data_IF_490087556991
#
_entry.id   IF_490087556991
#
_cell.length_a   1.000
_cell.length_b   1.000
_cell.length_c   1.000
_cell.angle_alpha   90.00
_cell.angle_beta   90.00
_cell.angle_gamma   90.00
#
_symmetry.space_group_name_H-M   'P 1'
#
loop_
_entity.id
_entity.type
_entity.pdbx_description
1 polymer ?
#
# COMPACT_ATOMS: atom_id res chain seq x y z
N UNK A 1 -8.56 13.67 -23.84
CA UNK A 1 -8.55 12.89 -22.34
C UNK A 1 -8.54 11.97 -21.76
N UNK A 2 -10.30 11.35 -22.69
CA UNK A 2 -10.82 10.14 -21.85
C UNK A 2 -9.49 9.22 -22.52
N UNK A 3 -8.77 9.27 -23.61
CA UNK A 3 -8.24 8.60 -23.87
C UNK A 3 -7.18 8.15 -23.33
N UNK A 4 -6.51 9.42 -22.53
CA UNK A 4 -5.28 9.24 -21.64
C UNK A 4 -5.65 8.78 -20.17
N UNK A 5 -6.85 8.81 -20.02
CA UNK A 5 -7.35 8.40 -18.59
C UNK A 5 -7.40 7.20 -18.10
N UNK A 6 -7.98 6.73 -19.73
CA UNK A 6 -8.27 5.03 -20.23
C UNK A 6 -6.95 4.00 -20.00
N UNK A 7 -5.77 4.75 -20.65
CA UNK A 7 -4.46 4.12 -20.69
C UNK A 7 -3.90 4.54 -19.25
N UNK A 8 -4.62 5.12 -18.93
CA UNK A 8 -3.91 5.17 -17.13
C UNK A 8 -4.33 4.00 -16.31
N UNK A 9 -5.63 4.08 -16.29
CA UNK A 9 -6.34 3.10 -15.82
C UNK A 9 -6.14 1.61 -16.35
N UNK A 10 -6.22 1.51 -17.40
CA UNK A 10 -5.27 0.05 -17.81
C UNK A 10 -3.78 0.14 -17.51
N UNK A 11 -3.07 0.74 -17.48
CA UNK A 11 -1.37 0.49 -16.79
C UNK A 11 -1.81 0.14 -15.36
N UNK A 12 -2.84 1.02 -14.64
CA UNK A 12 -3.20 0.88 -13.00
C UNK A 12 -2.75 -0.95 -12.88
N UNK A 13 -4.29 -1.80 -13.72
CA UNK A 13 -4.57 -3.10 -13.72
C UNK A 13 -2.91 -4.06 -13.39
N UNK A 14 -2.24 -3.96 -14.18
CA UNK A 14 -0.78 -4.59 -14.53
C UNK A 14 0.22 -4.47 -13.13
N UNK A 15 0.38 -2.97 -12.84
CA UNK A 15 0.56 -2.81 -11.21
C UNK A 15 0.01 -3.49 -10.42
N UNK A 16 -1.34 -3.01 -10.31
CA UNK A 16 -2.30 -3.63 -9.01
C UNK A 16 -1.59 -5.49 -9.08
N UNK A 17 -1.92 -6.31 -10.37
CA UNK A 17 -1.33 -7.64 -10.09
C UNK A 17 0.15 -8.12 -9.73
N UNK A 18 0.57 -7.19 -10.04
CA UNK A 18 1.99 -7.29 -9.81
C UNK A 18 2.11 -7.20 -8.11
N UNK A 19 1.77 -6.24 -7.55
CA UNK A 19 2.29 -5.95 -6.28
C UNK A 19 1.11 -6.67 -5.63
N UNK A 20 -0.05 -7.13 -5.78
CA UNK A 20 -0.77 -8.47 -5.56
C UNK A 20 -0.28 -9.60 -5.21
N UNK A 21 0.59 -9.77 -6.50
CA UNK A 21 1.47 -11.29 -6.46
C UNK A 21 2.30 -11.17 -5.24
N UNK A 22 3.03 -9.89 -5.54
CA UNK A 22 4.29 -9.88 -4.42
C UNK A 22 4.10 -10.21 -2.94
N UNK A 23 3.17 -8.81 -2.98
CA UNK A 23 2.63 -9.38 -1.35
C UNK A 23 1.93 -11.13 -0.81
N UNK A 24 1.17 -11.33 -1.59
CA UNK A 24 0.74 -12.52 -1.81
C UNK A 24 2.05 -13.76 -1.29
N UNK A 25 3.16 -13.58 -1.89
CA UNK A 25 4.39 -14.39 -1.97
C UNK A 25 4.98 -14.47 -0.60
N UNK A 26 5.18 -13.00 -0.63
CA UNK A 26 5.89 -12.71 0.89
C UNK A 26 5.20 -12.92 1.49
N UNK A 27 4.19 -12.76 1.95
CA UNK A 27 2.77 -13.54 2.80
C UNK A 27 3.07 -14.53 3.13
N UNK A 28 2.97 -15.81 1.78
CA UNK A 28 3.37 -17.21 2.31
C UNK A 28 5.53 -17.05 2.10
N UNK A 29 5.90 -16.33 2.37
CA UNK A 29 7.32 -16.92 2.41
C UNK A 29 7.59 -16.57 3.58
N UNK A 30 6.83 -15.85 4.56
CA UNK A 30 7.42 -15.74 6.06
C UNK A 30 7.29 -17.15 6.70
N UNK A 31 7.92 -17.54 7.62
CA UNK A 31 7.55 -18.42 8.19
C UNK A 31 7.13 -18.55 9.39
N UNK A 32 5.90 -19.42 9.57
CA UNK A 32 4.75 -19.39 10.79
C UNK A 32 3.36 -19.25 10.13
N UNK A 33 3.09 -20.11 10.74
CA UNK A 33 1.34 -20.68 10.00
C UNK A 33 0.66 -20.27 10.77
N UNK A 34 -0.88 -20.00 9.81
CA UNK A 34 -1.54 -19.28 11.14
C UNK A 34 -2.05 -19.37 12.41
N UNK A 35 -1.35 -21.05 12.91
CA UNK A 35 -1.86 -22.07 13.88
C UNK A 35 -0.32 -22.13 14.98
N UNK A 36 0.22 -21.54 14.51
CA UNK A 36 2.18 -21.36 15.22
C UNK A 36 1.99 -20.61 16.41
N UNK A 37 1.32 -19.20 16.37
CA UNK A 37 1.16 -17.87 17.34
C UNK A 37 0.19 -18.45 18.73
N UNK A 38 -0.96 -18.75 18.77
CA UNK A 38 -1.45 -18.81 19.87
C UNK A 38 -1.81 -19.78 20.64
N UNK A 39 -1.43 -20.97 20.13
CA UNK A 39 -1.49 -22.14 20.66
C UNK A 39 -1.13 -23.51 20.03
N UNK A 40 0.31 -24.53 20.66
CA UNK A 40 0.20 -25.60 20.25
C UNK A 40 -1.66 -26.64 20.54
N UNK A 41 -1.63 -26.31 18.89
CA UNK A 41 -3.52 -27.11 18.93
C UNK A 41 -2.78 -28.56 18.43
N UNK A 42 -3.71 -29.66 18.85
CA UNK A 42 -3.60 -30.90 18.62
C UNK A 42 -3.38 -31.41 16.96
N UNK A 43 -2.87 -31.63 16.53
CA UNK A 43 -2.47 -32.17 15.22
C UNK A 43 -3.84 -32.55 14.31
N UNK A 44 -4.64 -33.24 15.05
CA UNK A 44 -6.15 -33.22 14.44
C UNK A 44 -6.88 -32.59 14.28
N UNK A 45 -6.89 -30.85 15.17
CA UNK A 45 -7.26 -30.36 15.05
C UNK A 45 -6.78 -28.89 13.83
N UNK A 46 -5.82 -29.31 13.81
CA UNK A 46 -4.49 -28.15 12.83
C UNK A 46 -5.19 -28.72 10.99
N UNK A 47 -5.64 -30.17 11.38
CA UNK A 47 -5.53 -30.79 10.21
C UNK A 47 -7.33 -30.05 9.36
N UNK A 48 -8.01 -30.12 10.27
CA UNK A 48 -9.70 -29.73 10.30
C UNK A 48 -9.98 -28.50 9.94
N UNK A 49 -8.57 -27.16 10.51
CA UNK A 49 -8.94 -26.41 10.51
C UNK A 49 -8.18 -26.46 8.82
N UNK A 50 -7.39 -26.58 8.68
CA UNK A 50 -6.74 -26.27 7.62
C UNK A 50 -7.85 -27.19 6.12
N UNK A 51 -8.42 -27.52 6.29
CA UNK A 51 -9.27 -27.99 5.14
C UNK A 51 -10.48 -27.09 5.03
N UNK A 52 -11.06 -26.75 6.58
CA UNK A 52 -12.27 -25.43 6.35
C UNK A 52 -11.20 -24.49 6.04
N UNK A 53 -10.51 -24.15 6.45
CA UNK A 53 -10.02 -22.90 5.33
C UNK A 53 -9.34 -23.03 4.01
N UNK A 54 -8.77 -24.45 3.55
CA UNK A 54 -8.89 -24.38 2.49
C UNK A 54 -6.93 -24.25 2.51
N UNK A 55 -6.43 -24.05 3.03
CA UNK A 55 -4.88 -23.89 3.52
C UNK A 55 -4.29 -25.46 2.66
N UNK A 56 -5.35 -26.79 2.47
CA UNK A 56 -4.61 -27.56 2.11
C UNK A 56 -4.54 -27.89 0.27
N UNK A 57 -4.90 -26.46 -0.01
CA UNK A 57 -4.96 -26.76 -1.33
C UNK A 57 -3.80 -26.21 -2.11
N UNK A 58 -3.22 -26.39 -3.34
CA UNK A 58 -2.16 -25.85 -4.19
C UNK A 58 -2.00 -24.09 -4.03
N UNK A 59 -0.90 -23.78 -4.05
CA UNK A 59 -0.63 -22.31 -4.26
C UNK A 59 -1.60 -21.17 -5.12
N UNK A 60 -1.49 -21.89 -6.27
CA UNK A 60 -2.36 -21.04 -7.29
C UNK A 60 -3.88 -21.48 -6.97
N UNK A 61 -4.61 -22.31 -6.70
CA UNK A 61 -5.73 -22.27 -5.79
C UNK A 61 -6.25 -21.15 -4.95
N UNK A 62 -5.42 -21.41 -3.87
CA UNK A 62 -5.56 -20.34 -2.83
C UNK A 62 -5.52 -18.82 -3.59
N UNK A 63 -4.97 -18.83 -4.15
CA UNK A 63 -4.19 -16.93 -5.32
C UNK A 63 -5.60 -16.78 -5.92
N UNK A 64 -5.83 -17.65 -6.42
CA UNK A 64 -7.65 -17.45 -7.35
C UNK A 64 -8.29 -16.91 -6.59
N UNK A 65 -8.77 -18.15 -5.77
CA UNK A 65 -9.91 -17.75 -4.70
C UNK A 65 -9.61 -16.63 -3.84
N UNK A 66 -8.83 -16.27 -3.64
CA UNK A 66 -8.36 -14.82 -2.57
C UNK A 66 -8.22 -13.77 -3.56
N UNK A 67 -8.10 -13.77 -4.70
CA UNK A 67 -8.00 -12.72 -5.84
C UNK A 67 -9.29 -12.36 -6.29
N UNK A 68 -10.22 -13.54 -6.32
CA UNK A 68 -11.60 -13.39 -6.99
C UNK A 68 -12.49 -12.76 -5.92
N UNK A 69 -12.57 -13.04 -4.83
CA UNK A 69 -12.80 -12.45 -3.27
C UNK A 69 -12.65 -11.12 -3.27
N UNK A 70 -11.41 -10.50 -3.49
CA UNK A 70 -10.76 -9.41 -3.49
C UNK A 70 -11.61 -8.53 -4.37
N UNK A 71 -12.29 -8.81 -6.14
CA UNK A 71 -12.68 -8.55 -6.65
C UNK A 71 -14.19 -7.90 -6.44
N UNK A 72 -14.66 -9.14 -5.44
CA UNK A 72 -16.01 -9.05 -5.18
C UNK A 72 -16.13 -8.44 -3.91
N UNK A 73 -15.23 -7.35 -3.14
CA UNK A 73 -14.83 -6.50 -2.16
C UNK A 73 -15.25 -7.58 -0.64
N UNK A 74 -14.94 -9.17 -0.86
CA UNK A 74 -15.07 -9.88 -0.31
C UNK A 74 -13.59 -10.37 0.37
N UNK A 75 -13.10 -9.87 1.13
CA UNK A 75 -11.58 -10.45 2.09
C UNK A 75 -11.91 -11.79 1.94
N UNK A 76 -13.08 -12.36 2.98
CA UNK A 76 -12.91 -13.98 3.65
C UNK A 76 -12.77 -13.51 5.17
N UNK A 77 -13.34 -14.50 5.42
CA UNK A 77 -12.87 -15.17 7.12
C UNK A 77 -11.53 -14.52 7.58
N UNK A 78 -11.25 -13.88 8.74
CA UNK A 78 -10.50 -13.53 9.40
C UNK A 78 -9.51 -15.15 9.84
N UNK A 79 -8.16 -15.12 9.66
CA UNK A 79 -7.53 -15.92 10.38
C UNK A 79 -7.37 -16.04 11.57
N UNK A 80 -7.30 -15.03 12.47
CA UNK A 80 -7.06 -14.68 13.66
C UNK A 80 -8.17 -14.40 14.64
N UNK A 81 -9.40 -14.09 13.46
CA UNK A 81 -10.38 -13.91 14.66
C UNK A 81 -11.20 -15.12 14.07
N UNK A 82 -11.81 -16.08 14.88
CA UNK A 82 -13.00 -16.85 14.43
C UNK A 82 -14.11 -16.76 14.03
N UNK A 83 -15.14 -15.73 14.87
CA UNK A 83 -16.30 -15.11 14.09
C UNK A 83 -16.01 -13.58 13.60
N UNK A 84 -15.31 -13.07 12.75
CA UNK A 84 -14.97 -12.09 12.16
C UNK A 84 -14.53 -12.21 10.69
N UNK A 85 -15.30 -11.20 9.88
CA UNK A 85 -14.82 -11.16 8.69
C UNK A 85 -13.90 -10.20 8.70
N UNK A 86 -12.57 -10.21 7.60
CA UNK A 86 -11.90 -9.15 7.37
C UNK A 86 -12.41 -7.66 6.66
N UNK A 87 -13.98 -8.04 6.28
CA UNK A 87 -14.65 -6.86 5.89
C UNK A 87 -15.14 -6.39 7.02
N UNK A 88 -15.72 -7.40 8.26
CA UNK A 88 -16.17 -6.66 9.53
C UNK A 88 -14.91 -5.55 10.45
N UNK A 89 -13.96 -6.26 10.23
CA UNK A 89 -12.72 -5.40 10.85
C UNK A 89 -12.28 -3.95 10.17
N UNK A 90 -12.20 -4.23 8.60
CA UNK A 90 -12.11 -2.94 7.98
C UNK A 90 -13.27 -1.79 8.09
N UNK A 91 -14.63 -2.37 8.28
CA UNK A 91 -15.66 -1.75 8.19
C UNK A 91 -15.37 -0.45 9.64
N UNK A 92 -15.04 -1.34 10.61
CA UNK A 92 -14.58 -0.73 12.02
C UNK A 92 -13.47 -0.21 12.01
N UNK A 93 -12.14 -0.28 10.88
CA UNK A 93 -11.40 0.68 10.85
C UNK A 93 -11.37 1.51 9.81
N UNK A 94 -12.18 1.79 8.80
CA UNK A 94 -12.41 2.94 7.93
C UNK A 94 -13.03 4.40 8.82
N UNK A 95 -13.83 4.41 9.28
CA UNK A 95 -14.11 6.01 10.08
C UNK A 95 -12.68 6.40 10.70
N UNK A 96 -12.02 5.82 11.56
CA UNK A 96 -10.84 6.12 12.06
C UNK A 96 -9.52 6.95 10.67
N UNK A 97 -9.87 5.95 10.12
CA UNK A 97 -8.93 6.18 8.79
C UNK A 97 -9.40 7.39 7.83
N UNK A 98 -10.45 7.46 7.79
CA UNK A 98 -10.80 8.62 7.04
C UNK A 98 -10.94 9.88 7.81
N UNK A 99 -11.25 9.84 9.48
CA UNK A 99 -11.18 11.25 10.76
C UNK A 99 -9.48 11.62 10.23
N UNK A 100 -8.79 10.44 10.69
CA UNK A 100 -7.16 10.93 10.41
C UNK A 100 -6.90 11.49 9.02
N UNK A 101 -7.27 10.90 8.21
CA UNK A 101 -7.02 11.55 6.41
C UNK A 101 -7.53 12.95 6.50
N UNK A 102 -8.98 13.01 6.79
CA UNK A 102 -9.33 14.76 7.01
C UNK A 102 -8.91 15.85 7.76
N UNK A 103 -7.89 15.33 9.14
CA UNK A 103 -7.06 16.35 9.73
C UNK A 103 -6.16 16.82 9.00
N UNK A 104 -5.59 15.65 8.46
CA UNK A 104 -4.47 15.74 7.85
C UNK A 104 -4.90 16.54 6.60
N UNK A 105 -5.83 16.76 5.91
CA UNK A 105 -5.95 17.20 5.16
C UNK A 105 -6.03 18.99 5.01
N UNK A 106 -7.15 18.84 6.47
CA UNK A 106 -7.34 20.19 6.55
C UNK A 106 -6.01 20.78 7.37
N UNK A 107 -4.87 20.14 7.91
CA UNK A 107 -3.38 20.69 8.44
C UNK A 107 -2.80 21.00 6.97
N UNK A 108 -3.07 20.20 6.36
CA UNK A 108 -1.79 20.24 5.13
C UNK A 108 -2.46 21.75 4.38
N UNK A 109 -3.89 21.68 4.19
CA UNK A 109 -3.84 22.90 3.12
C UNK A 109 -3.82 24.37 4.13
N UNK A 110 -4.21 24.09 5.07
CA UNK A 110 -4.14 25.30 6.37
C UNK A 110 -2.48 25.93 6.65
N UNK A 111 -1.89 24.98 6.63
CA UNK A 111 -0.25 25.43 6.55
C UNK A 111 0.32 25.39 5.18
N UNK A 112 -0.23 24.65 4.04
CA UNK A 112 0.73 24.37 3.11
C UNK A 112 0.28 25.38 2.39
N UNK A 113 -1.20 25.80 1.99
CA UNK A 113 -1.34 27.19 1.08
C UNK A 113 -0.85 28.55 1.77
N UNK A 114 -0.39 28.76 3.30
CA UNK A 114 -0.23 30.03 3.62
C UNK A 114 1.49 30.03 3.46
N UNK A 115 2.00 28.73 3.60
CA UNK A 115 3.94 28.91 3.48
C UNK A 115 4.18 28.79 1.85
N UNK A 116 2.94 28.36 1.15
CA UNK A 116 3.41 28.32 -0.31
C UNK A 116 2.87 30.08 -0.99
N UNK A 117 2.31 30.32 -0.68
CA UNK A 117 2.08 31.86 -0.90
C UNK A 117 2.79 32.43 -0.14
N UNK A 118 3.71 32.37 0.93
CA UNK A 118 4.74 33.28 1.61
C UNK A 118 5.78 32.89 0.66
N UNK A 119 6.01 31.48 0.65
CA UNK A 119 7.44 31.41 -0.63
C UNK A 119 7.34 31.85 -2.30
N UNK A 120 6.18 31.92 -2.51
CA UNK A 120 5.78 32.89 -3.65
C UNK A 120 6.25 34.11 -4.08
N UNK A 121 5.87 34.77 -2.81
CA UNK A 121 5.99 36.22 -2.74
C UNK A 121 7.62 36.27 -1.96
N UNK A 122 7.89 35.55 -1.55
CA UNK A 122 9.60 35.71 -0.87
C UNK A 122 10.62 35.54 -1.78
N UNK A 123 10.06 34.84 -3.04
CA UNK A 123 10.89 34.77 -4.33
C UNK A 123 11.60 36.34 -4.80
N UNK A 124 12.90 35.99 -4.68
CA UNK A 124 13.92 36.97 -4.56
C UNK A 124 14.81 37.63 -3.43
N UNK A 125 15.02 36.29 -2.26
CA UNK A 125 15.54 36.53 -1.29
C UNK A 125 16.86 35.98 -1.55
N UNK A 126 18.43 36.48 -0.58
CA UNK A 126 18.94 35.89 -0.77
C UNK A 126 19.53 34.23 -0.76
N UNK A 127 18.75 33.30 0.32
CA UNK A 127 18.83 32.05 -0.28
C UNK A 127 18.63 31.58 -1.82
N UNK A 128 17.70 31.94 -2.34
CA UNK A 128 17.65 31.59 -3.93
C UNK A 128 18.92 31.57 -4.71
N UNK A 129 19.76 32.77 -4.26
CA UNK A 129 20.87 33.10 -5.04
C UNK A 129 21.46 32.00 -4.71
N UNK A 130 21.87 31.46 -3.47
CA UNK A 130 22.91 30.37 -3.11
C UNK A 130 22.45 28.90 -3.63
N UNK A 131 21.34 28.89 -3.54
CA UNK A 131 20.73 27.64 -4.22
C UNK A 131 21.00 27.47 -6.09
N UNK A 132 20.93 28.78 -6.48
CA UNK A 132 21.30 28.52 -8.06
C UNK A 132 22.78 28.35 -8.51
N UNK A 133 23.36 29.57 -7.08
CA UNK A 133 24.89 29.41 -7.52
C UNK A 133 25.70 27.87 -6.76
N UNK A 134 24.96 27.20 -6.34
CA UNK A 134 25.17 25.72 -5.41
C UNK A 134 24.77 24.33 -6.51
N UNK A 135 23.71 24.71 -7.37
CA UNK A 135 22.86 24.26 -8.90
C UNK A 135 24.22 24.37 -10.21
N UNK A 136 24.58 25.88 -10.16
CA UNK A 136 25.10 25.65 -11.51
C UNK A 136 26.66 25.25 -11.02
N UNK A 137 27.08 25.31 -10.00
CA UNK A 137 28.48 25.03 -9.51
C UNK A 137 28.90 22.97 -9.50
N UNK A 138 27.51 22.37 -9.33
CA UNK A 138 27.00 20.97 -9.33
C UNK A 138 26.99 20.35 -10.94
N UNK A 139 26.07 21.30 -11.64
CA UNK A 139 26.30 21.00 -13.02
C UNK A 139 27.64 21.47 -14.19
N UNK A 140 29.04 22.30 -13.65
CA UNK A 140 29.95 22.25 -14.49
C UNK A 140 30.51 20.99 -13.86
N UNK A 141 30.54 20.07 -12.95
CA UNK A 141 31.39 18.58 -12.78
C UNK A 141 31.10 17.78 -13.13
N UNK A 142 29.72 17.81 -13.46
CA UNK A 142 29.21 16.80 -15.08
C UNK A 142 29.62 16.94 -16.15
N UNK A 143 29.65 18.31 -16.81
CA UNK A 143 30.05 18.63 -18.38
C UNK A 143 31.92 18.11 -18.43
N UNK A 144 32.75 18.11 -17.24
CA UNK A 144 33.96 17.93 -17.53
C UNK A 144 34.39 16.30 -17.66
N UNK A 145 33.29 15.28 -17.44
CA UNK A 145 33.54 13.78 -17.40
C UNK A 145 33.09 13.24 -18.71
N UNK A 146 32.46 13.89 -19.48
CA UNK A 146 31.95 14.03 -21.02
C UNK A 146 32.86 14.24 -22.21
N UNK A 147 33.84 14.19 -22.27
CA UNK A 147 34.77 14.69 -23.03
C UNK A 147 36.20 14.02 -23.13
#
# INVERSE_FOLDING_TARGET
>A
MVGFVIRRVLWLIPVLFVVSLITFTLMHAVPGGPWDREKPLNAGTVARLNEIYGLNKPIWEQYLSWFGGMLQLDFGPSYQYRNRTVNDILSDGWPITVQLGVMTFIVAIGFGIPLGIFAALGHNRWPDYVATRCSASRRRASCSRSC
#
